data_IF_893022173646
#
_entry.id   IF_893022173646
#
_cell.length_a   1.000
_cell.length_b   1.000
_cell.length_c   1.000
_cell.angle_alpha   90.00
_cell.angle_beta   90.00
_cell.angle_gamma   90.00
#
_symmetry.space_group_name_H-M   'P 1'
#
loop_
_entity.id
_entity.type
_entity.pdbx_description
1 polymer ?
#
# COMPACT_ATOMS: atom_id res chain seq x y z
N UNK A 1 -13.93 -3.87 1.76
CA UNK A 1 -13.78 -3.35 0.12
C UNK A 1 -12.72 -2.56 -0.64
N UNK A 2 -12.08 -2.98 -1.45
CA UNK A 2 -10.86 -2.77 -1.89
C UNK A 2 -11.33 -1.25 -2.75
N UNK A 3 -13.03 -1.58 -3.36
CA UNK A 3 -13.32 -0.54 -4.50
C UNK A 3 -14.71 -0.22 -4.49
N UNK A 4 -15.57 0.92 -4.77
CA UNK A 4 -16.44 0.80 -4.81
C UNK A 4 -17.28 1.71 -6.28
N UNK A 5 -17.89 1.54 -6.50
CA UNK A 5 -18.84 1.29 -7.54
C UNK A 5 -18.24 1.77 -9.02
N UNK A 6 -18.62 1.00 -10.20
CA UNK A 6 -17.51 1.52 -11.28
C UNK A 6 -18.26 2.92 -12.55
N UNK A 7 -17.62 3.31 -12.60
CA UNK A 7 -18.01 4.51 -13.62
C UNK A 7 -17.31 4.86 -14.91
N UNK A 8 -17.50 5.59 -15.86
CA UNK A 8 -16.65 5.96 -16.88
C UNK A 8 -15.62 6.99 -16.96
N UNK A 9 -14.51 7.02 -17.10
CA UNK A 9 -13.56 7.90 -16.58
C UNK A 9 -14.13 9.51 -17.27
N UNK A 10 -14.93 9.44 -18.10
CA UNK A 10 -15.05 10.67 -19.28
C UNK A 10 -16.06 11.23 -18.02
N UNK A 11 -16.70 10.54 -17.68
CA UNK A 11 -17.35 11.25 -16.58
C UNK A 11 -17.15 11.77 -15.28
N UNK A 12 -16.43 11.39 -15.14
CA UNK A 12 -15.86 11.25 -13.36
C UNK A 12 -14.54 11.85 -13.35
N UNK A 13 -13.76 12.19 -14.41
CA UNK A 13 -12.53 13.25 -14.37
C UNK A 13 -12.49 14.68 -13.96
N UNK A 14 -13.66 15.06 -14.52
CA UNK A 14 -13.92 17.10 -13.83
C UNK A 14 -14.37 16.60 -12.68
N UNK A 15 -15.00 15.79 -11.91
CA UNK A 15 -15.53 15.89 -10.24
C UNK A 15 -14.58 16.19 -9.48
N UNK A 16 -14.21 17.34 -9.14
CA UNK A 16 -13.37 17.96 -7.95
C UNK A 16 -13.95 17.08 -7.10
N UNK A 17 -12.75 16.93 -5.62
CA UNK A 17 -13.16 16.76 -4.49
C UNK A 17 -12.31 17.74 -3.45
N UNK A 18 -13.09 18.46 -2.61
CA UNK A 18 -12.47 19.27 -2.40
C UNK A 18 -11.76 20.18 -2.84
N UNK A 19 -12.05 20.88 -4.20
CA UNK A 19 -11.46 21.35 -4.85
C UNK A 19 -10.06 21.07 -6.02
N UNK A 20 -9.71 19.65 -5.36
CA UNK A 20 -8.86 18.76 -5.89
C UNK A 20 -9.16 17.76 -7.23
N UNK A 21 -8.45 18.06 -8.43
CA UNK A 21 -9.05 17.16 -9.73
C UNK A 21 -8.53 16.11 -9.28
N UNK A 22 -9.59 15.02 -9.41
CA UNK A 22 -9.35 13.49 -9.26
C UNK A 22 -8.03 13.00 -10.06
N UNK A 23 -7.14 11.94 -9.74
CA UNK A 23 -6.19 11.54 -10.18
C UNK A 23 -6.36 9.51 -10.49
N UNK A 24 -5.84 9.27 -11.61
CA UNK A 24 -6.55 7.99 -12.03
C UNK A 24 -4.94 7.24 -12.31
N UNK A 25 -4.81 6.23 -11.89
CA UNK A 25 -3.16 5.19 -12.05
C UNK A 25 -4.20 4.11 -12.53
N UNK A 26 -3.35 3.41 -12.95
CA UNK A 26 -3.62 1.34 -13.52
C UNK A 26 -2.76 0.53 -12.63
N UNK A 27 -3.90 -0.31 -12.07
CA UNK A 27 -3.67 -1.88 -11.67
C UNK A 27 -2.88 -2.44 -12.67
N UNK A 28 -2.05 -3.23 -11.98
CA UNK A 28 -1.00 -4.43 -12.41
C UNK A 28 -0.94 -5.69 -11.72
N UNK A 29 -0.73 -6.91 -11.94
CA UNK A 29 -1.04 -7.86 -11.62
C UNK A 29 0.85 -8.38 -11.39
N UNK A 30 1.68 -8.65 -10.12
CA UNK A 30 2.70 -9.41 -10.15
C UNK A 30 2.34 -10.37 -9.54
N UNK A 31 3.21 -11.49 -10.30
CA UNK A 31 2.60 -13.06 -10.46
C UNK A 31 4.39 -13.27 -9.99
N UNK A 32 4.32 -14.39 -8.43
CA UNK A 32 5.84 -15.14 -8.18
C UNK A 32 4.94 -16.20 -7.78
N UNK A 33 6.23 -16.86 -7.71
CA UNK A 33 6.37 -18.46 -6.90
C UNK A 33 7.05 -17.99 -5.71
N UNK A 34 6.74 -17.82 -4.26
CA UNK A 34 7.97 -18.18 -3.18
C UNK A 34 9.13 -19.14 -3.25
N UNK A 35 9.47 -18.90 -2.58
CA UNK A 35 10.82 -19.76 -2.42
C UNK A 35 11.31 -20.67 -3.73
N UNK A 36 10.83 -19.78 -4.87
CA UNK A 36 11.88 -19.86 -6.23
C UNK A 36 13.27 -20.32 -6.18
N UNK A 37 13.49 -19.92 -5.93
CA UNK A 37 15.01 -19.89 -5.79
C UNK A 37 15.65 -21.14 -4.97
N UNK A 38 14.77 -21.31 -4.00
CA UNK A 38 15.51 -23.04 -3.24
C UNK A 38 15.07 -24.26 -4.60
N UNK A 39 14.87 -23.94 -5.65
CA UNK A 39 14.73 -24.63 -6.77
C UNK A 39 15.67 -26.26 -6.13
N UNK A 40 14.87 -27.21 -5.83
CA UNK A 40 15.63 -29.01 -5.77
C UNK A 40 14.80 -30.05 -6.39
N UNK A 41 14.36 -29.54 -7.95
CA UNK A 41 13.62 -30.71 -8.66
C UNK A 41 12.23 -30.77 -8.34
N UNK A 42 11.46 -29.91 -8.07
CA UNK A 42 10.15 -30.14 -7.61
C UNK A 42 8.74 -29.58 -8.33
N UNK A 43 7.49 -30.56 -8.15
CA UNK A 43 6.57 -30.37 -9.28
C UNK A 43 5.98 -28.36 -8.98
N UNK A 44 5.33 -28.53 -10.01
CA UNK A 44 4.80 -26.94 -10.05
C UNK A 44 3.76 -26.70 -8.90
N UNK A 45 3.36 -27.71 -7.83
CA UNK A 45 2.76 -27.54 -6.57
C UNK A 45 2.61 -28.07 -5.34
N UNK A 46 4.16 -27.66 -5.62
CA UNK A 46 4.65 -27.48 -4.17
C UNK A 46 4.29 -26.88 -3.31
N UNK A 47 3.02 -27.65 -2.31
CA UNK A 47 2.80 -26.29 -1.09
C UNK A 47 3.86 -25.65 -0.56
N UNK A 48 5.47 -25.57 -0.69
CA UNK A 48 6.41 -24.98 0.10
C UNK A 48 6.18 -23.56 -0.88
N UNK A 49 5.89 -23.77 -2.07
CA UNK A 49 6.39 -23.03 -3.30
C UNK A 49 4.89 -22.20 -4.12
N UNK A 50 3.95 -21.93 -2.94
CA UNK A 50 3.12 -21.33 -3.53
C UNK A 50 3.36 -20.14 -4.36
N UNK A 51 2.47 -20.33 -5.48
CA UNK A 51 2.01 -18.86 -6.33
C UNK A 51 1.43 -17.76 -5.71
N UNK A 52 2.17 -16.49 -5.76
CA UNK A 52 1.54 -15.41 -5.26
C UNK A 52 1.09 -14.40 -6.30
N UNK A 53 0.31 -13.71 -6.08
CA UNK A 53 -0.09 -12.80 -6.97
C UNK A 53 -0.34 -11.32 -6.07
N UNK A 54 0.22 -9.94 -6.45
CA UNK A 54 0.04 -9.05 -5.82
C UNK A 54 -0.68 -8.42 -6.75
N UNK A 55 -1.84 -7.10 -6.40
CA UNK A 55 -2.38 -6.13 -7.12
C UNK A 55 -1.41 -5.27 -6.93
N UNK A 56 -0.83 -4.16 -8.06
CA UNK A 56 0.16 -3.06 -7.57
C UNK A 56 -0.32 -2.22 -8.39
N UNK A 57 -0.58 -0.69 -7.73
CA UNK A 57 -0.71 0.67 -8.69
C UNK A 57 1.04 0.99 -9.30
N UNK A 58 0.28 1.21 -10.13
CA UNK A 58 1.43 1.80 -10.98
C UNK A 58 2.01 3.51 -10.72
N UNK A 59 2.22 3.96 -9.83
CA UNK A 59 2.32 5.00 -9.13
C UNK A 59 3.34 5.99 -10.25
N UNK A 60 4.34 5.46 -10.99
CA UNK A 60 5.01 6.23 -12.14
C UNK A 60 3.98 6.55 -13.00
N UNK A 61 2.88 6.37 -13.45
CA UNK A 61 2.25 6.33 -14.48
C UNK A 61 0.66 7.45 -13.92
N UNK A 62 0.89 8.08 -13.14
CA UNK A 62 -0.68 8.41 -12.69
C UNK A 62 -0.73 10.26 -13.25
N UNK A 63 -2.14 9.98 -13.57
CA UNK A 63 -2.31 11.52 -14.09
C UNK A 63 -3.55 12.15 -13.28
N UNK A 64 -3.58 13.51 -13.36
CA UNK A 64 -4.30 14.13 -13.12
C UNK A 64 -6.06 13.94 -14.03
N UNK A 65 -7.27 14.66 -13.59
CA UNK A 65 -8.99 14.35 -14.64
C UNK A 65 -8.10 15.35 -16.05
N UNK A 66 -7.40 15.88 -16.35
CA UNK A 66 -6.84 16.90 -17.33
C UNK A 66 -5.85 16.16 -18.17
N UNK A 67 -5.20 14.94 -17.72
CA UNK A 67 -4.59 14.55 -18.52
C UNK A 67 -3.10 14.80 -17.92
N UNK A 68 -2.44 15.43 -17.04
CA UNK A 68 -1.25 16.20 -16.70
C UNK A 68 -0.81 14.87 -15.76
N UNK A 69 0.98 14.71 -15.88
CA UNK A 69 1.37 13.56 -14.83
C UNK A 69 1.40 14.17 -13.59
N UNK A 70 0.45 13.42 -12.32
CA UNK A 70 0.42 13.70 -10.95
C UNK A 70 1.61 13.20 -10.17
N UNK A 71 2.54 12.84 -10.84
CA UNK A 71 3.89 12.16 -10.18
C UNK A 71 4.47 13.38 -9.12
N UNK A 72 4.76 14.79 -10.09
CA UNK A 72 4.80 16.04 -8.93
C UNK A 72 3.78 16.11 -7.85
N UNK A 73 2.48 15.45 -7.89
CA UNK A 73 2.30 15.77 -6.32
C UNK A 73 2.29 15.38 -5.15
N UNK A 74 3.45 14.21 -5.51
CA UNK A 74 3.63 13.19 -4.48
C UNK A 74 5.39 12.85 -3.95
N UNK A 75 6.31 14.33 -4.92
CA UNK A 75 7.87 14.55 -4.93
C UNK A 75 8.41 14.59 -2.95
N UNK A 76 7.33 14.79 -2.13
CA UNK A 76 7.45 15.31 -0.92
C UNK A 76 7.28 13.78 -0.12
N UNK A 77 6.45 13.02 -0.68
CA UNK A 77 6.16 12.03 0.02
C UNK A 77 7.11 10.75 0.51
N UNK A 78 7.68 11.19 1.76
CA UNK A 78 8.87 10.08 2.04
C UNK A 78 8.12 9.13 3.48
N UNK A 79 8.27 8.03 3.32
CA UNK A 79 8.40 7.32 5.05
C UNK A 79 9.71 7.47 4.97
N UNK A 80 9.83 7.51 6.59
CA UNK A 80 11.26 7.86 7.48
C UNK A 80 11.60 6.42 8.08
N UNK A 81 12.38 5.40 7.35
CA UNK A 81 13.00 3.89 8.06
C UNK A 81 13.29 4.93 9.16
N UNK A 82 13.65 3.97 10.34
CA UNK A 82 14.71 3.92 11.39
C UNK A 82 16.06 3.96 10.27
N UNK A 83 16.98 4.60 11.34
CA UNK A 83 18.13 4.34 10.75
C UNK A 83 19.32 3.13 11.29
N UNK A 84 20.06 2.99 10.22
CA UNK A 84 20.62 1.83 9.84
C UNK A 84 21.66 1.60 11.87
N UNK A 85 22.10 2.57 12.02
CA UNK A 85 22.84 3.00 13.98
C UNK A 85 21.59 2.91 14.45
N UNK A 86 20.40 3.24 14.77
CA UNK A 86 19.51 2.80 15.64
C UNK A 86 19.46 1.36 15.18
N UNK A 87 18.92 0.83 15.03
CA UNK A 87 18.88 -0.38 14.26
C UNK A 87 19.70 -1.04 14.95
N UNK A 88 21.02 -1.14 14.49
CA UNK A 88 22.45 -1.67 15.30
C UNK A 88 22.19 -1.38 16.90
N UNK A 89 21.99 -0.33 17.49
CA UNK A 89 21.92 -0.43 18.89
C UNK A 89 20.75 -1.12 19.51
N UNK A 90 19.29 -1.14 18.63
CA UNK A 90 18.40 -1.63 19.13
C UNK A 90 18.36 -3.22 19.24
N UNK A 91 19.52 -4.26 18.22
CA UNK A 91 20.02 -5.57 18.42
C UNK A 91 20.85 -5.11 19.06
N UNK A 92 21.88 -4.41 19.50
CA UNK A 92 22.69 -5.43 20.50
C UNK A 92 22.46 -4.77 21.94
N UNK A 93 21.49 -4.13 22.01
CA UNK A 93 20.48 -3.87 23.37
C UNK A 93 19.44 -5.40 23.82
N UNK A 94 18.73 -5.82 22.66
CA UNK A 94 17.94 -7.11 22.27
C UNK A 94 19.36 -8.09 22.50
N UNK A 95 20.47 -8.47 22.35
CA UNK A 95 20.81 -9.41 22.69
C UNK A 95 21.53 -9.31 24.24
N UNK A 96 21.78 -8.01 24.96
CA UNK A 96 21.87 -8.68 26.31
C UNK A 96 21.08 -9.40 27.26
N UNK A 97 21.76 -9.53 27.96
CA UNK A 97 21.19 -11.05 29.42
C UNK A 97 20.14 -10.30 29.60
N UNK A 98 18.79 -10.94 29.98
CA UNK A 98 17.60 -10.59 30.53
C UNK A 98 16.65 -10.38 29.08
N UNK A 99 17.27 -9.78 27.99
CA UNK A 99 16.33 -9.54 27.01
C UNK A 99 16.39 -10.65 26.07
N UNK A 100 14.83 -10.08 25.59
CA UNK A 100 14.19 -11.20 24.20
C UNK A 100 14.10 -10.35 23.01
N UNK A 101 14.22 -10.44 21.87
CA UNK A 101 14.17 -9.97 20.80
C UNK A 101 13.12 -10.77 19.68
N UNK A 102 11.80 -10.44 19.04
CA UNK A 102 11.66 -11.07 18.27
C UNK A 102 10.81 -10.04 16.36
N UNK A 103 11.00 -10.78 16.00
CA UNK A 103 10.62 -9.61 14.37
C UNK A 103 9.02 -10.09 14.45
N UNK A 104 8.39 -9.59 13.77
CA UNK A 104 6.63 -9.47 13.66
C UNK A 104 6.65 -8.74 12.32
N UNK A 105 5.92 -9.45 11.38
CA UNK A 105 6.00 -8.41 10.04
C UNK A 105 4.08 -8.29 10.23
N UNK A 106 3.94 -7.33 9.57
CA UNK A 106 2.67 -6.63 9.21
C UNK A 106 1.52 -6.90 8.53
N UNK A 107 0.96 -8.34 8.45
CA UNK A 107 0.16 -8.95 7.60
C UNK A 107 -0.84 -7.51 6.78
N UNK A 108 -0.57 -7.23 5.02
CA UNK A 108 -1.20 -6.55 4.14
C UNK A 108 -1.54 -4.97 5.00
N UNK A 109 -0.13 -4.67 5.38
CA UNK A 109 0.33 -3.45 5.73
C UNK A 109 -0.32 -2.02 4.88
N UNK A 110 -0.10 -1.90 3.63
CA UNK A 110 -0.75 -0.57 3.54
C UNK A 110 -2.21 -0.90 3.01
N UNK A 111 -2.73 -2.06 2.85
CA UNK A 111 -4.50 -2.08 2.43
C UNK A 111 -5.19 -1.96 3.97
N UNK A 112 -4.12 -1.93 5.22
CA UNK A 112 -5.16 -1.60 6.50
C UNK A 112 -5.39 0.08 6.48
N UNK A 113 -4.54 1.22 5.45
CA UNK A 113 -5.28 2.62 5.72
C UNK A 113 -6.03 2.91 4.11
N UNK A 114 -6.56 3.70 4.68
CA UNK A 114 -7.51 4.45 4.06
C UNK A 114 -6.96 5.49 3.25
N UNK A 115 -6.75 5.56 1.35
CA UNK A 115 -6.69 6.47 1.01
C UNK A 115 -7.47 7.72 0.47
N UNK A 116 -9.38 7.33 0.66
CA UNK A 116 -9.78 8.32 0.12
C UNK A 116 -10.14 9.30 1.19
N UNK A 117 -9.35 9.90 1.61
CA UNK A 117 -9.77 10.99 3.01
C UNK A 117 -9.98 12.36 2.84
N UNK A 118 -10.66 13.03 3.47
CA UNK A 118 -11.03 14.71 3.23
C UNK A 118 -9.20 15.07 3.02
N UNK A 119 -9.35 16.47 2.40
CA UNK A 119 -8.22 16.69 2.08
C UNK A 119 -7.38 15.97 0.99
N UNK A 120 -7.50 15.77 0.13
CA UNK A 120 -7.04 14.39 -0.79
C UNK A 120 -7.64 13.88 -2.30
N UNK A 121 -7.13 14.20 -2.95
CA UNK A 121 -7.74 13.97 -4.49
C UNK A 121 -8.09 12.73 -4.23
N UNK A 122 -9.08 12.57 -5.17
CA UNK A 122 -9.68 11.43 -5.17
C UNK A 122 -8.83 10.48 -6.27
N UNK A 123 -8.83 9.54 -5.56
CA UNK A 123 -7.51 8.46 -6.65
C UNK A 123 -8.80 7.02 -7.28
N UNK A 124 -8.57 7.70 -8.76
CA UNK A 124 -9.78 6.18 -9.47
C UNK A 124 -8.53 5.24 -10.04
N UNK A 125 -8.71 3.88 -10.56
CA UNK A 125 -8.24 2.73 -10.26
C UNK A 125 -8.59 2.41 -11.85
N UNK A 126 -7.73 2.36 -12.60
CA UNK A 126 -7.99 1.16 -13.85
C UNK A 126 -8.19 0.00 -14.03
N UNK A 127 -8.69 -1.08 -14.38
CA UNK A 127 -8.33 -2.85 -13.84
C UNK A 127 -8.38 -2.89 -15.42
N UNK A 128 -7.04 -4.55 -15.56
CA UNK A 128 -6.91 -4.61 -16.99
C UNK A 128 -7.71 -5.35 -17.26
N UNK A 129 -8.50 -5.60 -18.04
CA UNK A 129 -9.63 -6.49 -18.42
C UNK A 129 -9.60 -7.69 -17.91
N UNK A 130 -8.46 -8.77 -17.69
CA UNK A 130 -8.48 -9.78 -16.85
C UNK A 130 -9.25 -9.67 -15.88
N UNK A 131 -9.52 -8.78 -15.10
CA UNK A 131 -9.92 -8.71 -13.49
C UNK A 131 -11.28 -7.58 -13.39
N UNK A 132 -11.79 -7.55 -15.18
CA UNK A 132 -13.49 -6.75 -15.13
C UNK A 132 -14.19 -7.69 -14.65
N UNK A 133 -15.22 -7.69 -14.00
CA UNK A 133 -16.33 -8.60 -13.25
C UNK A 133 -17.04 -8.82 -14.36
N UNK A 134 -17.52 -10.34 -14.33
CA UNK A 134 -18.48 -10.86 -15.30
C UNK A 134 -19.69 -9.53 -15.61
N UNK A 135 -20.25 -8.86 -14.47
CA UNK A 135 -21.33 -8.08 -14.44
C UNK A 135 -20.95 -6.15 -15.35
N UNK A 136 -19.37 -6.59 -15.53
CA UNK A 136 -19.11 -5.47 -16.78
C UNK A 136 -19.22 -6.03 -18.30
N UNK A 137 -19.92 -7.09 -18.57
CA UNK A 137 -20.31 -7.36 -19.77
C UNK A 137 -21.58 -7.81 -20.19
N UNK A 138 -21.56 -6.89 -21.02
CA UNK A 138 -23.38 -7.52 -21.69
C UNK A 138 -23.56 -9.28 -22.18
N UNK A 139 -24.81 -9.43 -22.11
CA UNK A 139 -25.07 -10.93 -22.81
C UNK A 139 -24.27 -11.86 -23.90
N UNK A 140 -24.13 -10.85 -24.94
CA UNK A 140 -23.43 -11.23 -25.89
C UNK A 140 -21.61 -11.25 -25.91
N UNK A 141 -21.34 -10.91 -24.82
CA UNK A 141 -20.04 -10.91 -24.20
C UNK A 141 -19.11 -9.59 -24.55
N UNK A 142 -20.02 -8.39 -25.07
CA UNK A 142 -19.47 -7.09 -25.35
C UNK A 142 -18.84 -6.09 -24.50
N UNK A 143 -18.31 -5.54 -24.12
CA UNK A 143 -18.05 -4.77 -22.79
C UNK A 143 -19.20 -3.64 -22.56
N UNK A 144 -19.82 -3.37 -21.50
CA UNK A 144 -20.87 -2.47 -21.41
C UNK A 144 -19.71 -0.93 -21.21
N UNK A 145 -18.85 -0.82 -20.63
CA UNK A 145 -18.22 0.34 -20.35
C UNK A 145 -16.56 0.40 -21.44
N UNK A 146 -16.32 1.52 -21.77
CA UNK A 146 -15.35 2.03 -22.59
C UNK A 146 -14.16 2.24 -22.25
N UNK A 147 -14.19 2.67 -20.73
CA UNK A 147 -12.83 2.93 -19.57
C UNK A 147 -12.97 3.05 -18.26
N UNK A 148 -13.72 1.86 -18.04
CA UNK A 148 -14.29 1.53 -16.66
C UNK A 148 -12.77 1.89 -15.73
N UNK A 149 -13.46 2.83 -14.73
CA UNK A 149 -12.83 3.27 -13.58
C UNK A 149 -13.78 2.73 -12.29
N UNK A 150 -12.78 2.41 -10.95
CA UNK A 150 -13.50 2.42 -9.62
C UNK A 150 -12.22 2.90 -8.63
N UNK A 151 -13.19 3.61 -7.34
CA UNK A 151 -12.53 4.51 -7.07
C UNK A 151 -11.53 3.40 -5.47
N UNK A 152 -10.51 4.01 -5.78
CA UNK A 152 -9.58 3.24 -5.05
C UNK A 152 -9.85 4.28 -3.06
N UNK A 153 -10.21 3.10 -2.42
CA UNK A 153 -10.47 2.97 -1.41
C UNK A 153 -9.53 3.01 0.03
N UNK A 154 -8.29 2.03 -0.19
CA UNK A 154 -7.30 1.51 0.46
C UNK A 154 -6.17 2.01 -0.15
N UNK A 155 -5.09 2.15 0.63
CA UNK A 155 -3.70 2.27 0.23
C UNK A 155 -3.29 0.77 -0.72
N UNK A 156 -2.79 0.92 -1.83
CA UNK A 156 -2.16 -0.07 -2.57
C UNK A 156 -0.74 -0.13 -2.80
N UNK A 157 -0.52 -1.22 -3.28
CA UNK A 157 1.46 -1.42 -2.84
C UNK A 157 1.43 -0.72 -4.72
N UNK A 158 2.95 0.03 -4.66
CA UNK A 158 2.63 1.53 -5.34
C UNK A 158 2.20 2.43 -5.69
N UNK A 159 1.26 2.63 -4.11
CA UNK A 159 0.71 4.02 -4.66
C UNK A 159 1.77 4.93 -3.99
N UNK A 160 2.13 6.45 -4.60
CA UNK A 160 2.95 7.36 -3.87
C UNK A 160 2.69 7.32 -2.26
N UNK A 161 1.54 7.49 -1.71
CA UNK A 161 1.28 7.76 -0.51
C UNK A 161 1.09 6.54 -0.10
N UNK A 162 1.25 5.39 0.10
CA UNK A 162 1.09 4.14 0.69
C UNK A 162 1.57 4.01 1.64
N UNK A 163 3.22 4.62 1.69
CA UNK A 163 4.62 4.57 2.72
C UNK A 163 4.15 5.35 4.11
N UNK A 164 4.08 6.73 3.76
CA UNK A 164 3.71 7.54 4.68
C UNK A 164 2.22 7.37 5.46
N UNK A 165 0.84 6.79 4.05
CA UNK A 165 -0.15 6.49 5.35
C UNK A 165 -0.12 5.47 6.47
N UNK A 166 0.86 4.14 6.08
CA UNK A 166 0.87 2.80 6.76
C UNK A 166 2.02 3.47 8.21
N UNK A 167 2.93 4.10 7.32
CA UNK A 167 3.76 4.94 8.70
C UNK A 167 2.56 5.49 9.73
N UNK A 168 2.23 6.43 9.13
CA UNK A 168 1.19 7.57 9.97
C UNK A 168 -0.20 6.27 10.82
N UNK A 169 -0.15 5.15 10.31
CA UNK A 169 -1.25 3.86 11.06
C UNK A 169 -0.29 3.66 11.93
N UNK A 170 0.70 3.07 11.50
CA UNK A 170 1.48 2.59 12.23
C UNK A 170 2.03 3.16 13.99
N UNK A 171 2.22 4.30 13.58
CA UNK A 171 2.74 5.45 14.51
C UNK A 171 1.00 5.90 15.66
N UNK A 172 0.11 5.67 15.32
CA UNK A 172 -1.22 5.98 16.19
C UNK A 172 -1.50 4.32 16.94
N UNK A 173 -1.35 3.59 16.10
CA UNK A 173 -1.02 2.23 16.92
C UNK A 173 -0.10 2.21 18.25
N UNK A 174 0.92 2.72 17.91
CA UNK A 174 2.24 2.70 18.53
C UNK A 174 1.76 3.30 20.19
N UNK A 175 1.46 4.40 19.72
CA UNK A 175 0.85 5.57 20.67
C UNK A 175 -0.50 5.20 21.43
N UNK A 176 -1.42 4.62 20.91
CA UNK A 176 -2.24 3.81 21.78
C UNK A 176 -2.17 2.67 22.40
N UNK A 177 -0.84 2.01 21.95
CA UNK A 177 -0.60 1.12 23.13
C UNK A 177 0.41 1.81 24.18
N UNK A 178 0.48 3.11 24.44
CA UNK A 178 1.44 3.47 25.22
C UNK A 178 2.94 3.49 24.84
N UNK A 179 3.41 2.84 23.46
CA UNK A 179 4.99 3.96 23.34
C UNK A 179 4.50 5.16 22.65
N UNK A 180 5.85 5.42 23.02
CA UNK A 180 6.93 6.76 22.79
C UNK A 180 7.27 6.76 21.72
N UNK A 181 7.49 7.54 20.54
CA UNK A 181 8.69 7.67 19.68
C UNK A 181 10.76 8.22 20.01
N UNK A 182 11.06 7.78 19.67
CA UNK A 182 12.35 8.86 20.54
C UNK A 182 12.92 9.61 19.48
N UNK A 183 12.77 10.80 20.33
CA UNK A 183 13.88 11.68 19.61
C UNK A 183 14.87 12.06 19.00
N UNK A 184 14.71 12.34 17.90
CA UNK A 184 16.14 12.29 16.55
C UNK A 184 16.15 10.72 15.88
N UNK A 185 15.16 9.89 16.24
CA UNK A 185 15.59 8.38 15.89
C UNK A 185 13.88 8.24 15.45
N UNK A 186 13.34 8.35 14.24
CA UNK A 186 12.12 8.14 13.39
C UNK A 186 12.25 6.48 13.24
N UNK A 187 11.18 6.07 14.01
CA UNK A 187 10.30 4.64 13.29
C UNK A 187 10.87 4.02 14.85
N UNK A 188 11.41 4.72 15.90
CA UNK A 188 12.08 3.98 17.10
C UNK A 188 10.99 4.07 17.79
N UNK A 189 10.30 3.47 18.52
CA UNK A 189 9.72 3.46 20.00
C UNK A 189 10.40 2.98 21.24
N UNK A 190 9.38 3.33 21.96
CA UNK A 190 10.11 3.14 23.50
C UNK A 190 8.69 2.34 24.29
N UNK A 191 8.12 1.59 25.19
CA UNK A 191 7.59 1.97 26.24
C UNK A 191 7.66 1.92 27.71
N UNK A 192 6.99 2.86 28.04
CA UNK A 192 7.89 3.93 29.28
C UNK A 192 7.87 2.76 30.53
N UNK A 193 6.88 1.99 30.51
CA UNK A 193 6.78 1.07 31.64
C UNK A 193 6.78 -0.38 31.68
N UNK A 194 6.86 -0.60 30.27
CA UNK A 194 6.90 -1.99 29.92
C UNK A 194 8.38 -2.27 29.54
N UNK A 195 9.48 -1.21 29.64
CA UNK A 195 11.08 -1.67 29.08
C UNK A 195 10.84 -1.98 27.74
N UNK A 196 10.00 -1.60 27.11
CA UNK A 196 9.81 -2.43 25.54
C UNK A 196 10.38 -1.86 24.34
N UNK A 197 10.31 -2.34 23.41
CA UNK A 197 11.05 -1.27 22.01
C UNK A 197 10.87 -1.66 21.02
N UNK A 198 10.63 -1.22 20.10
CA UNK A 198 9.97 -1.01 18.88
C UNK A 198 10.75 -0.39 17.42
N UNK A 199 10.82 -1.31 16.52
CA UNK A 199 11.31 -0.11 15.24
C UNK A 199 10.73 -0.98 13.60
#
# INVERSE_FOLDING_TARGET
MLFRSVAEWSQVRHIKKDGMTPIVGLLFLIMGQKNAELDTGRDEDDPNCPYRCRGVFQGSNVRTGDGTPAWMLYQEVGATPTSFATTQAAMAVGALKGSRASTRDARKAYIQSYIDKPGRPRTWLRLPKSLWPKSWFNADGSPKYRDPVVILRKSLYGHPESGPMWDKKMHQCMYKAGFRSLEGSPGFFYHPTLGARCM
#
